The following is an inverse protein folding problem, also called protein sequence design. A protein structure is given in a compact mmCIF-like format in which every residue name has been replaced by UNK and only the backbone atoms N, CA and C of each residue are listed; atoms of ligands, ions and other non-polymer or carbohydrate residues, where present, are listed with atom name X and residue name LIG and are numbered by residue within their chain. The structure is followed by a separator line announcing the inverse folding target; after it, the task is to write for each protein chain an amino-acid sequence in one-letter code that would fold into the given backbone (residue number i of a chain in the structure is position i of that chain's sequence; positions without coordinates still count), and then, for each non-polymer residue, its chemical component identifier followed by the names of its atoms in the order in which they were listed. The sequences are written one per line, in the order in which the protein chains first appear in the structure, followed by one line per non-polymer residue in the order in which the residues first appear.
data_IF_604418132328
#
_entry.id   IF_604418132328
#
_cell.length_a   1.000
_cell.length_b   1.000
_cell.length_c   1.000
_cell.angle_alpha   90.00
_cell.angle_beta   90.00
_cell.angle_gamma   90.00
#
_symmetry.space_group_name_H-M   'P 1'
#
loop_
_entity.id
_entity.type
_entity.pdbx_description
1 polymer ?
#
# COMPACT_ATOMS: atom_id res chain seq x y z
N UNK A 1 -9.57 4.77 8.63
CA UNK A 1 -8.22 3.61 8.33
C UNK A 1 -8.81 2.11 8.75
N UNK A 2 -10.18 2.29 9.02
CA UNK A 2 -11.14 0.77 8.75
C UNK A 2 -11.19 0.46 7.19
N UNK A 3 -11.01 1.85 6.43
CA UNK A 3 -10.95 1.74 5.00
C UNK A 3 -9.78 1.19 4.39
N UNK A 4 -9.18 2.08 5.07
CA UNK A 4 -7.38 2.24 4.53
C UNK A 4 -6.83 0.86 4.56
N UNK A 5 -7.59 -0.27 5.87
CA UNK A 5 -6.50 -1.27 5.52
C UNK A 5 -7.28 -2.56 5.14
N UNK A 6 -8.50 -2.30 4.23
CA UNK A 6 -9.54 -3.47 3.68
C UNK A 6 -8.67 -3.36 2.09
N UNK A 7 -8.49 -2.28 1.44
CA UNK A 7 -7.67 -1.76 0.84
C UNK A 7 -6.18 -2.12 0.29
N UNK A 8 -5.26 -1.91 1.60
CA UNK A 8 -4.40 -2.84 1.62
C UNK A 8 -4.29 -4.00 1.74
N UNK A 9 -4.93 -4.94 2.46
CA UNK A 9 -5.33 -5.85 2.44
C UNK A 9 -5.29 -6.96 1.12
N UNK A 10 -5.82 -5.97 -0.12
CA UNK A 10 -6.28 -6.38 -1.53
C UNK A 10 -4.64 -6.59 -2.18
N UNK A 11 -3.92 -5.71 -1.61
CA UNK A 11 -2.05 -6.23 -1.63
C UNK A 11 -1.81 -7.39 -1.23
N UNK A 12 -2.50 -7.71 0.25
CA UNK A 12 -2.24 -8.75 1.13
C UNK A 12 -2.61 -9.83 0.58
N UNK A 13 -3.92 -10.29 -0.73
CA UNK A 13 -4.33 -11.53 -0.99
C UNK A 13 -3.55 -12.14 -1.98
N UNK A 14 -1.96 -11.64 -2.10
CA UNK A 14 -0.81 -12.87 -2.48
C UNK A 14 -0.68 -13.34 -0.95
N UNK A 15 -1.74 -14.00 -0.36
CA UNK A 15 -1.64 -14.69 0.89
C UNK A 15 -1.61 -16.08 -0.07
N UNK A 16 -0.37 -16.54 -0.27
CA UNK A 16 -0.19 -17.92 -0.78
C UNK A 16 -0.91 -19.01 0.29
N UNK A 17 -1.90 -19.81 -0.52
CA UNK A 17 -1.85 -20.83 0.66
C UNK A 17 -0.76 -21.89 1.16
N UNK A 18 -0.86 -22.25 2.24
CA UNK A 18 0.16 -23.31 2.54
C UNK A 18 0.39 -24.53 1.80
N UNK A 19 0.49 -24.79 1.07
CA UNK A 19 0.78 -25.86 0.69
C UNK A 19 2.50 -26.61 0.99
N UNK A 20 2.80 -27.88 0.64
CA UNK A 20 3.82 -28.31 0.89
C UNK A 20 4.96 -27.54 0.53
N UNK A 21 6.15 -27.13 1.80
CA UNK A 21 7.12 -26.48 1.50
C UNK A 21 8.16 -27.40 0.43
N UNK A 22 7.74 -27.35 -0.99
CA UNK A 22 8.49 -27.18 -1.92
C UNK A 22 9.60 -26.18 -1.98
N UNK A 23 10.68 -26.61 -2.60
CA UNK A 23 11.63 -25.56 -2.80
C UNK A 23 11.36 -24.23 -4.00
N UNK A 24 11.01 -23.28 -3.05
CA UNK A 24 10.95 -22.39 -4.02
C UNK A 24 10.74 -22.21 -5.32
N UNK A 25 10.10 -21.51 -6.52
CA UNK A 25 10.26 -22.14 -7.85
C UNK A 25 11.40 -21.23 -8.02
N UNK A 26 12.13 -21.74 -8.85
CA UNK A 26 14.03 -20.68 -8.99
C UNK A 26 13.44 -20.33 -10.84
N UNK A 27 13.29 -19.52 -11.26
CA UNK A 27 13.14 -18.45 -12.58
C UNK A 27 14.10 -17.42 -13.01
N UNK A 28 14.51 -17.52 -14.57
CA UNK A 28 14.80 -16.53 -14.48
C UNK A 28 14.30 -15.23 -14.12
N UNK A 29 14.95 -13.85 -14.30
CA UNK A 29 14.80 -12.76 -13.83
C UNK A 29 13.74 -12.32 -14.46
N UNK A 30 13.75 -12.77 -15.90
CA UNK A 30 12.89 -12.24 -17.15
C UNK A 30 11.73 -13.15 -17.25
N UNK A 31 11.59 -14.56 -16.68
CA UNK A 31 10.15 -14.87 -16.40
C UNK A 31 10.00 -14.49 -15.36
N UNK A 32 10.61 -14.36 -14.19
CA UNK A 32 9.76 -13.79 -12.61
C UNK A 32 9.04 -12.18 -13.23
N UNK A 33 9.80 -11.19 -14.29
CA UNK A 33 9.56 -10.40 -14.45
C UNK A 33 7.69 -10.46 -14.82
N UNK A 34 7.85 -11.39 -15.89
CA UNK A 34 6.83 -11.77 -16.99
C UNK A 34 5.50 -11.90 -16.00
N UNK A 35 5.79 -13.24 -15.09
CA UNK A 35 4.89 -13.62 -14.05
C UNK A 35 4.34 -12.84 -13.01
N UNK A 36 5.23 -11.62 -12.68
CA UNK A 36 4.31 -10.71 -11.98
C UNK A 36 3.66 -9.85 -12.31
N UNK A 37 3.91 -9.33 -13.68
CA UNK A 37 3.30 -8.28 -14.97
C UNK A 37 1.75 -9.00 -14.71
N UNK A 38 2.20 -10.27 -15.57
CA UNK A 38 0.92 -10.84 -15.93
C UNK A 38 -0.14 -10.76 -14.52
N UNK A 39 0.21 -10.99 -13.31
CA UNK A 39 -0.52 -11.42 -12.35
C UNK A 39 -1.54 -9.47 -12.04
N UNK A 40 -0.45 -8.75 -12.09
CA UNK A 40 -1.25 -7.54 -12.16
C UNK A 40 -2.42 -7.26 -13.21
N UNK A 41 -1.71 -7.28 -14.14
CA UNK A 41 -2.52 -6.97 -15.74
C UNK A 41 -3.89 -8.18 -15.15
N UNK A 42 -3.65 -9.46 -14.47
CA UNK A 42 -4.87 -10.00 -14.55
C UNK A 42 -5.68 -9.40 -13.36
N UNK A 43 -5.27 -8.74 -12.28
CA UNK A 43 -6.13 -8.38 -10.95
C UNK A 43 -6.44 -7.03 -11.51
N UNK A 44 -5.85 -6.57 -12.41
CA UNK A 44 -6.48 -5.69 -12.65
C UNK A 44 -7.40 -5.47 -12.88
N UNK A 45 -7.91 -5.90 -13.92
CA UNK A 45 -9.24 -6.76 -15.33
C UNK A 45 -10.40 -7.23 -14.19
N UNK A 46 -9.32 -8.17 -13.52
CA UNK A 46 -10.14 -8.42 -12.48
C UNK A 46 -10.79 -7.96 -11.42
N UNK A 47 -10.30 -7.07 -10.85
CA UNK A 47 -10.73 -6.18 -9.69
C UNK A 47 -11.39 -5.11 -9.90
N UNK A 48 -10.90 -4.13 -11.26
CA UNK A 48 -11.53 -2.94 -11.74
C UNK A 48 -13.01 -2.62 -11.89
N UNK A 49 -13.68 -3.81 -12.05
CA UNK A 49 -15.06 -3.62 -12.18
C UNK A 49 -15.96 -3.44 -10.98
N UNK A 50 -15.17 -4.38 -9.64
CA UNK A 50 -15.63 -4.44 -8.09
C UNK A 50 -15.12 -2.74 -7.48
N UNK A 51 -13.61 -2.73 -8.02
CA UNK A 51 -13.56 -1.48 -7.20
C UNK A 51 -14.37 -0.27 -7.37
N UNK A 52 -14.63 -0.04 -8.72
CA UNK A 52 -15.36 1.63 -9.65
C UNK A 52 -16.79 1.00 -8.44
N UNK A 53 -17.51 -0.02 -9.01
CA UNK A 53 -18.79 0.24 -8.38
C UNK A 53 -18.66 0.46 -6.53
N UNK A 54 -17.52 -0.29 -5.63
CA UNK A 54 -17.43 0.42 -4.83
C UNK A 54 -16.98 1.42 -4.33
N UNK A 55 -16.26 2.39 -5.26
CA UNK A 55 -15.90 4.00 -5.14
C UNK A 55 -17.02 4.25 -5.41
N UNK A 56 -17.97 4.36 -6.25
CA UNK A 56 -18.77 5.26 -6.89
C UNK A 56 -20.48 4.85 -5.23
N UNK A 57 -20.50 3.46 -4.63
CA UNK A 57 -21.24 3.33 -3.29
C UNK A 57 -20.51 4.18 -2.10
N UNK A 58 -18.84 5.14 -1.97
CA UNK A 58 -18.41 5.25 -1.11
C UNK A 58 -18.59 7.22 -1.20
N UNK A 59 -18.59 7.57 -2.61
CA UNK A 59 -19.12 8.86 -2.83
C UNK A 59 -20.58 9.05 -2.32
N UNK A 60 -21.41 8.27 -2.98
CA UNK A 60 -22.78 8.00 -2.49
C UNK A 60 -23.12 8.40 -1.04
N UNK A 61 -22.27 7.75 -0.06
CA UNK A 61 -22.17 7.87 1.64
C UNK A 61 -21.61 9.24 1.70
N UNK A 62 -20.65 9.72 1.21
CA UNK A 62 -19.92 11.56 1.18
C UNK A 62 -18.40 10.55 2.13
N UNK A 63 -18.22 9.40 1.48
CA UNK A 63 -16.90 8.92 2.16
C UNK A 63 -16.20 9.20 1.22
N UNK A 64 -15.69 10.28 0.94
CA UNK A 64 -14.61 10.87 -0.49
C UNK A 64 -13.16 10.28 0.05
N UNK A 65 -12.39 10.75 1.10
CA UNK A 65 -11.44 9.64 1.61
C UNK A 65 -11.41 8.42 1.50
N UNK A 66 -12.42 7.77 1.08
CA UNK A 66 -12.44 6.05 1.41
C UNK A 66 -12.53 5.57 -0.27
N UNK A 67 -13.01 6.56 -1.07
CA UNK A 67 -13.61 6.40 -2.41
C UNK A 67 -11.88 6.72 -3.39
N UNK A 68 -11.62 7.89 -2.60
CA UNK A 68 -9.78 8.24 -3.38
C UNK A 68 -8.77 7.64 -3.02
N UNK A 69 -9.11 6.45 -1.84
CA UNK A 69 -8.43 5.48 -1.39
C UNK A 69 -8.40 4.18 -2.39
N UNK A 70 -9.39 4.55 -2.79
CA UNK A 70 -9.75 2.96 -3.88
C UNK A 70 -9.03 3.25 -4.57
N UNK A 71 -9.40 4.50 -5.34
CA UNK A 71 -9.03 4.95 -6.78
C UNK A 71 -7.80 4.84 -6.83
N UNK A 72 -6.64 4.87 -5.77
CA UNK A 72 -5.39 5.32 -5.92
C UNK A 72 -4.89 3.85 -5.66
N UNK A 73 -5.42 2.63 -5.18
CA UNK A 73 -4.80 1.23 -5.08
C UNK A 73 -5.52 0.72 -6.57
N UNK A 74 -6.47 0.67 -7.05
CA UNK A 74 -6.24 0.42 -8.80
C UNK A 74 -5.38 1.54 -9.43
N UNK A 75 -5.03 2.88 -9.46
CA UNK A 75 -4.11 3.28 -9.96
C UNK A 75 -2.59 2.62 -9.71
N UNK A 76 -2.45 2.34 -8.48
CA UNK A 76 -1.42 1.32 -8.40
C UNK A 76 -1.27 0.10 -8.61
N UNK A 77 -2.38 -0.31 -8.92
CA UNK A 77 -2.05 -2.06 -9.31
C UNK A 77 -2.09 -2.02 -10.92
N UNK A 78 -2.90 -0.92 -11.94
CA UNK A 78 -3.14 -1.21 -12.97
C UNK A 78 -2.63 -0.25 -13.96
N UNK A 79 -1.50 0.90 -12.56
CA UNK A 79 -0.82 1.69 -13.93
C UNK A 79 0.61 1.42 -13.41
N UNK A 80 0.51 2.17 -11.97
CA UNK A 80 2.42 2.04 -11.19
C UNK A 80 2.72 0.99 -11.59
N UNK A 81 2.94 -0.62 -10.60
CA UNK A 81 3.60 -1.52 -10.44
C UNK A 81 3.36 -2.31 -11.87
N UNK A 82 2.98 -2.61 -12.89
CA UNK A 82 2.77 -2.87 -14.17
C UNK A 82 4.02 -1.69 -15.02
N UNK A 83 4.11 -0.39 -14.99
CA UNK A 83 5.29 0.49 -15.48
C UNK A 83 6.22 0.37 -15.09
N UNK A 84 6.40 -0.05 -13.70
CA UNK A 84 7.69 -0.18 -12.70
C UNK A 84 8.10 -1.24 -13.05
N UNK A 85 8.10 -2.33 -13.22
CA UNK A 85 8.10 -4.46 -13.97
C UNK A 85 8.37 -3.70 -15.39
N UNK A 86 7.69 -3.02 -15.76
CA UNK A 86 8.11 -2.94 -17.78
C UNK A 86 9.81 -2.32 -17.98
N UNK A 87 9.32 -1.05 -16.75
CA UNK A 87 10.49 0.12 -17.21
C UNK A 87 11.60 -0.50 -16.57
N UNK A 88 11.72 -1.41 -15.55
CA UNK A 88 13.00 -2.65 -15.04
C UNK A 88 13.55 -3.03 -15.61
N UNK A 89 12.27 -3.72 -16.61
CA UNK A 89 12.79 -5.05 -17.59
C UNK A 89 13.61 -4.46 -18.87
N UNK A 90 13.28 -3.54 -19.22
CA UNK A 90 13.99 -2.67 -20.00
C UNK A 90 15.75 -2.26 -19.84
N UNK A 91 15.92 -2.11 -18.45
CA UNK A 91 16.97 -1.01 -18.04
C UNK A 91 18.05 -2.42 -17.77
N UNK A 92 16.99 -3.47 -17.60
CA UNK A 92 17.82 -4.83 -17.35
C UNK A 92 19.05 -5.34 -18.80
N UNK A 93 20.53 -5.82 -18.47
CA UNK A 93 21.14 -6.00 -19.49
C UNK A 93 20.60 -7.83 -19.43
N UNK A 94 21.05 -8.07 -20.87
CA UNK A 94 20.55 -9.81 -21.22
C UNK A 94 20.91 -10.52 -20.17
N UNK A 95 22.23 -10.02 -19.85
CA UNK A 95 22.89 -11.42 -19.12
C UNK A 95 22.06 -11.53 -17.44
N UNK A 96 21.63 -10.06 -17.00
CA UNK A 96 20.58 -9.59 -15.42
C UNK A 96 19.45 -10.30 -16.24
N UNK A 97 18.57 -10.53 -17.06
CA UNK A 97 17.25 -10.94 -17.33
C UNK A 97 17.23 -12.73 -17.52
N UNK A 98 18.83 -13.06 -17.41
CA UNK A 98 18.72 -14.65 -17.79
C UNK A 98 19.38 -15.15 -16.35
N UNK A 99 19.70 -14.20 -15.37
CA UNK A 99 20.24 -14.61 -14.16
C UNK A 99 19.33 -15.22 -13.19
N UNK A 100 19.45 -16.68 -12.89
CA UNK A 100 18.30 -17.26 -11.83
C UNK A 100 18.32 -17.03 -10.46
N UNK A 101 17.25 -16.76 -10.35
CA UNK A 101 16.71 -16.43 -8.83
C UNK A 101 15.20 -16.98 -8.43
N UNK A 102 14.84 -16.95 -6.70
CA UNK A 102 13.43 -17.14 -6.53
C UNK A 102 12.68 -16.00 -6.51
N UNK A 103 11.42 -15.63 -6.54
CA UNK A 103 10.51 -14.91 -6.52
C UNK A 103 11.46 -13.86 -4.97
N UNK A 104 11.52 -14.83 -4.02
CA UNK A 104 12.00 -13.96 -2.84
C UNK A 104 13.24 -12.99 -3.19
N UNK A 105 14.37 -13.58 -3.57
CA UNK A 105 15.81 -12.81 -3.83
C UNK A 105 15.14 -11.92 -5.26
N UNK A 106 14.25 -11.98 -6.02
CA UNK A 106 13.68 -10.94 -7.07
C UNK A 106 13.52 -9.63 -5.98
N UNK A 107 12.99 -10.49 -5.21
CA UNK A 107 11.68 -8.93 -4.47
C UNK A 107 12.85 -8.05 -3.70
N UNK A 108 14.12 -9.05 -3.31
CA UNK A 108 14.85 -8.68 -1.85
C UNK A 108 15.95 -7.54 -2.81
N UNK A 109 16.33 -7.75 -4.09
CA UNK A 109 16.75 -6.81 -4.99
C UNK A 109 16.16 -5.91 -5.55
N UNK A 110 15.12 -6.02 -6.72
CA UNK A 110 14.68 -5.02 -7.18
C UNK A 110 13.45 -4.79 -6.59
N UNK A 111 12.66 -5.06 -5.60
CA UNK A 111 11.93 -4.83 -4.85
C UNK A 111 11.29 -3.07 -4.83
N UNK A 112 12.47 -2.86 -4.45
CA UNK A 112 12.78 -1.13 -3.93
C UNK A 112 12.56 -0.59 -4.99
N UNK A 113 12.98 -0.71 -5.91
CA UNK A 113 12.53 -0.15 -7.30
C UNK A 113 11.27 0.01 -8.13
N UNK A 114 10.74 -1.07 -7.61
CA UNK A 114 9.60 -1.34 -8.77
C UNK A 114 8.22 -1.43 -7.74
N UNK A 115 8.48 -1.91 -6.34
CA UNK A 115 6.87 -1.46 -5.01
C UNK A 115 7.27 -0.26 -4.35
N UNK A 116 8.83 -0.04 -3.91
CA UNK A 116 8.79 0.95 -3.49
C UNK A 116 8.03 2.60 -3.43
N UNK A 117 8.54 3.23 -4.97
CA UNK A 117 8.31 4.44 -5.43
C UNK A 117 6.37 4.37 -5.57
N UNK A 118 5.96 3.27 -6.14
CA UNK A 118 4.50 3.18 -5.98
C UNK A 118 3.80 3.27 -4.78
N UNK A 119 4.41 2.55 -3.75
CA UNK A 119 3.83 2.20 -2.25
C UNK A 119 3.76 3.72 -1.76
N UNK A 120 5.05 4.82 -2.28
CA UNK A 120 5.00 5.55 -1.52
C UNK A 120 4.33 6.85 -1.78
N UNK A 121 4.34 6.95 -3.21
CA UNK A 121 3.30 7.57 -4.32
C UNK A 121 2.10 7.52 -3.53
N UNK A 122 1.82 6.39 -2.97
CA UNK A 122 0.12 5.71 -2.67
C UNK A 122 -0.15 6.36 -1.32
N UNK A 123 0.74 6.46 -0.81
CA UNK A 123 1.13 6.79 0.88
C UNK A 123 0.88 8.50 1.06
N UNK A 124 1.51 8.96 -0.09
CA UNK A 124 1.79 10.17 -0.15
C UNK A 124 0.48 10.90 -0.45
N UNK A 125 -0.41 10.18 -1.47
CA UNK A 125 -1.62 10.84 -2.34
C UNK A 125 -2.39 11.36 -1.69
N UNK A 126 -2.89 10.71 -0.49
CA UNK A 126 -4.30 11.35 0.12
C UNK A 126 -3.69 12.64 0.86
N UNK A 127 -2.70 13.07 0.65
CA UNK A 127 -2.16 14.80 1.46
C UNK A 127 -2.21 15.29 0.55
N UNK A 128 -2.05 15.48 -0.66
CA UNK A 128 -1.58 16.30 -1.76
C UNK A 128 -3.38 16.91 -2.00
N UNK A 129 -2.90 17.35 -3.83
CA UNK A 129 -4.39 18.28 -4.00
C UNK A 129 -5.75 17.49 -3.57
N UNK A 130 -6.58 18.81 -3.13
CA UNK A 130 -7.77 18.22 -2.74
C UNK A 130 -7.66 17.62 -1.79
N UNK A 131 -7.14 17.38 -0.76
CA UNK A 131 -6.62 16.64 0.67
C UNK A 131 -7.72 17.10 1.64
N UNK A 132 -7.88 18.10 1.56
CA UNK A 132 -9.05 19.05 2.69
C UNK A 132 -10.29 18.63 2.20
N UNK A 133 -10.80 18.72 1.01
CA UNK A 133 -12.18 18.14 0.65
C UNK A 133 -12.14 17.36 0.37
N UNK A 134 -11.39 15.89 0.60
CA UNK A 134 -11.79 15.07 1.12
C UNK A 134 -11.94 14.44 2.31
N UNK A 135 -11.13 15.34 3.08
CA UNK A 135 -11.39 14.78 4.54
C UNK A 135 -12.26 15.14 5.65
N UNK A 136 -13.22 14.00 6.24
CA UNK A 136 -14.32 14.08 7.03
C UNK A 136 -14.23 15.31 7.61
N UNK A 137 -15.39 15.98 8.07
CA UNK A 137 -15.72 16.94 9.61
C UNK A 137 -15.15 16.57 10.89
N UNK A 138 -14.44 17.12 11.44
CA UNK A 138 -13.87 16.38 12.49
C UNK A 138 -13.83 17.17 13.76
N UNK A 139 -14.53 17.76 14.61
CA UNK A 139 -14.17 18.47 15.50
C UNK A 139 -12.73 18.28 16.24
N UNK A 140 -12.11 20.16 16.06
CA UNK A 140 -10.70 19.84 16.40
C UNK A 140 -9.78 19.83 15.18
N UNK A 141 -10.05 19.27 14.26
CA UNK A 141 -9.08 18.92 13.06
C UNK A 141 -9.21 20.14 11.93
N UNK A 142 -8.15 20.86 11.84
CA UNK A 142 -7.44 21.73 10.85
C UNK A 142 -7.17 21.36 9.62
N UNK A 143 -8.50 20.77 8.73
CA UNK A 143 -8.04 20.03 7.68
C UNK A 143 -7.04 20.57 6.57
N UNK A 144 -7.00 21.43 6.40
CA UNK A 144 -5.84 22.68 6.13
C UNK A 144 -5.03 21.77 6.10
N UNK A 145 -4.66 22.63 7.55
CA UNK A 145 -3.22 22.72 7.90
C UNK A 145 -2.64 21.41 8.41
N UNK A 146 -3.55 20.41 8.31
CA UNK A 146 -3.34 18.99 9.20
C UNK A 146 -2.75 18.40 7.90
N UNK A 147 -3.27 18.63 6.37
CA UNK A 147 -3.09 18.32 5.26
C UNK A 147 -1.34 19.03 4.64
N UNK A 148 -1.70 20.04 4.85
CA UNK A 148 -0.08 20.71 4.12
C UNK A 148 0.88 19.85 5.18
N UNK A 149 0.94 20.09 6.42
CA UNK A 149 1.53 18.98 7.44
C UNK A 149 2.14 17.95 7.25
N UNK A 150 0.46 17.43 6.87
CA UNK A 150 1.16 15.73 6.73
C UNK A 150 1.85 15.41 5.05
N UNK A 151 1.56 16.70 4.00
CA UNK A 151 2.50 16.25 2.83
C UNK A 151 3.91 17.13 3.07
N UNK A 152 4.18 17.86 3.60
CA UNK A 152 5.60 18.01 4.02
C UNK A 152 6.48 17.19 4.79
N UNK A 153 5.64 16.73 5.98
CA UNK A 153 6.37 15.11 6.86
C UNK A 153 6.71 14.15 5.94
N UNK A 154 5.98 14.01 5.12
CA UNK A 154 6.06 12.81 4.67
C UNK A 154 6.72 12.68 3.45
N UNK A 155 7.60 14.44 2.39
CA UNK A 155 8.26 14.46 1.68
C UNK A 155 9.46 14.04 2.61
N UNK A 156 9.80 14.06 3.45
CA UNK A 156 11.39 13.39 4.48
C UNK A 156 11.09 11.76 4.87
N UNK A 157 9.97 11.35 4.46
CA UNK A 157 9.76 10.02 4.98
C UNK A 157 10.22 9.16 3.80
N UNK A 158 11.69 8.48 3.96
CA UNK A 158 12.10 7.34 2.50
C UNK A 158 10.91 6.56 2.29
N UNK A 159 10.96 6.56 0.79
CA UNK A 159 10.00 5.59 0.22
C UNK A 159 9.91 4.10 0.69
N UNK A 160 10.96 3.21 1.18
CA UNK A 160 11.11 2.10 1.84
C UNK A 160 10.37 1.98 3.13
N UNK A 161 10.35 2.79 3.27
CA UNK A 161 9.95 3.32 4.94
C UNK A 161 8.25 3.37 4.75
N UNK A 162 7.63 4.38 4.24
CA UNK A 162 6.42 4.54 3.41
C UNK A 162 6.18 3.33 2.97
N UNK A 163 6.73 1.93 2.68
CA UNK A 163 6.26 1.01 2.01
C UNK A 163 6.10 -0.12 3.39
N UNK A 164 7.14 0.05 4.08
CA UNK A 164 7.00 -0.40 5.45
C UNK A 164 5.89 -0.49 6.54
N UNK A 165 5.73 1.01 6.18
CA UNK A 165 4.48 1.73 6.97
C UNK A 165 3.24 0.53 6.27
N UNK A 166 2.63 0.49 5.07
CA UNK A 166 1.80 0.25 4.20
C UNK A 166 1.90 -1.27 4.61
N UNK A 167 2.67 -2.36 4.44
CA UNK A 167 2.88 -3.65 5.16
C UNK A 167 2.35 -3.95 6.55
N UNK A 168 3.49 -3.15 7.70
CA UNK A 168 3.14 -2.99 8.28
C UNK A 168 1.13 -3.31 9.07
N UNK A 169 0.77 -1.94 8.32
CA UNK A 169 -0.70 -1.52 8.73
C UNK A 169 -1.06 -2.76 8.30
N UNK A 170 -1.29 -3.49 7.02
CA UNK A 170 -2.19 -4.62 6.61
C UNK A 170 -1.99 -5.54 7.73
N UNK A 171 -0.81 -5.88 8.35
CA UNK A 171 -0.69 -7.10 9.49
C UNK A 171 -0.88 -6.90 10.94
N UNK A 172 -0.49 -5.44 11.63
CA UNK A 172 -1.13 -4.84 12.18
C UNK A 172 -2.26 -4.65 12.75
N UNK A 173 -3.29 -4.10 11.51
CA UNK A 173 -4.44 -3.43 12.22
C UNK A 173 -5.57 -4.73 12.46
N UNK A 174 -5.48 -5.60 11.22
CA UNK A 174 -6.96 -7.06 11.37
C UNK A 174 -6.69 -7.56 13.02
N UNK A 175 -4.82 -7.55 13.62
CA UNK A 175 -4.79 -7.64 14.69
C UNK A 175 -5.28 -7.47 15.77
N UNK A 176 -4.77 -5.69 15.52
CA UNK A 176 -5.51 -4.96 16.78
C UNK A 176 -7.40 -4.76 16.87
N UNK A 177 -7.81 -5.07 15.74
CA UNK A 177 -9.08 -4.95 15.55
C UNK A 177 -9.59 -6.35 16.37
N UNK A 178 -9.11 -7.72 15.97
CA UNK A 178 -9.49 -8.78 17.20
C UNK A 178 -9.08 -8.86 18.05
N UNK A 179 -8.12 -8.56 18.84
CA UNK A 179 -7.37 -8.10 20.00
C UNK A 179 -9.04 -7.26 20.87
N UNK A 180 -8.83 -5.96 20.16
CA UNK A 180 -10.35 -5.00 20.63
C UNK A 180 -11.50 -6.04 20.74
N UNK A 181 -11.98 -6.58 19.98
CA UNK A 181 -13.09 -7.58 19.93
C UNK A 181 -13.15 -8.85 20.76
N UNK A 182 -11.69 -8.89 21.60
CA UNK A 182 -11.75 -10.40 22.82
C UNK A 182 -11.48 -9.67 23.68
N UNK A 183 -11.04 -8.46 23.88
CA UNK A 183 -10.72 -7.58 25.15
C UNK A 183 -9.39 -8.25 25.24
N UNK A 184 -9.05 -9.05 24.45
CA UNK A 184 -7.25 -8.74 24.97
C UNK A 184 -6.31 -7.65 24.73
N UNK A 185 -5.13 -7.44 25.14
CA UNK A 185 -4.11 -6.38 25.40
C UNK A 185 -3.98 -5.98 23.78
N UNK A 186 -3.79 -4.76 23.38
CA UNK A 186 -3.47 -4.11 22.18
C UNK A 186 -2.13 -4.72 21.52
N UNK A 187 -1.60 -5.75 20.50
CA UNK A 187 -0.67 -6.11 20.26
C UNK A 187 0.64 -4.58 19.96
N UNK A 188 1.97 -5.20 20.00
CA UNK A 188 2.66 -4.59 19.83
C UNK A 188 3.03 -3.45 18.53
N UNK A 189 3.03 -1.97 18.34
CA UNK A 189 3.11 -1.35 17.25
C UNK A 189 4.32 -1.22 16.68
N UNK A 190 4.11 -2.00 15.46
CA UNK A 190 5.73 -2.27 14.46
C UNK A 190 6.39 -0.35 14.86
N UNK A 191 7.56 -0.28 14.28
CA UNK A 191 8.76 0.89 14.53
C UNK A 191 8.03 1.93 13.53
N UNK A 192 8.14 1.53 12.21
CA UNK A 192 7.45 2.18 11.11
C UNK A 192 5.76 2.89 10.86
N UNK A 193 5.08 2.33 11.60
CA UNK A 193 3.60 2.72 12.33
C UNK A 193 3.88 3.47 13.44
N UNK A 194 4.87 3.55 14.31
CA UNK A 194 5.02 4.01 15.63
C UNK A 194 5.50 5.76 14.93
N UNK A 195 6.28 5.57 14.03
CA UNK A 195 7.14 6.91 13.54
C UNK A 195 5.56 7.87 13.00
N UNK A 196 5.32 6.67 11.84
CA UNK A 196 3.67 7.29 11.44
C UNK A 196 2.60 8.26 12.20
N UNK A 197 2.31 7.05 13.35
CA UNK A 197 1.38 7.86 14.23
C UNK A 197 2.59 8.95 14.99
N UNK A 198 3.41 9.43 15.31
CA UNK A 198 3.79 10.43 15.95
C UNK A 198 4.19 11.75 14.38
N UNK A 199 4.50 11.45 13.73
CA UNK A 199 3.93 11.96 12.18
C UNK A 199 2.45 13.09 12.29
N UNK A 200 1.52 11.75 12.17
CA UNK A 200 0.33 12.46 12.30
C UNK A 200 -0.49 13.19 13.36
N UNK A 201 0.34 12.59 14.80
CA UNK A 201 0.00 13.42 15.99
C UNK A 201 0.71 14.90 16.42
N UNK A 202 1.99 15.03 14.97
CA UNK A 202 2.00 16.56 15.03
C UNK A 202 1.73 17.05 14.44
N UNK A 203 0.90 16.94 13.05
CA UNK A 203 0.39 17.96 12.60
C UNK A 203 -0.83 17.73 13.22
N UNK A 204 -1.93 17.71 14.08
CA UNK A 204 -2.87 17.33 14.68
C UNK A 204 -3.89 16.75 14.22
N UNK A 205 -3.42 15.64 14.06
CA UNK A 205 -4.39 14.38 13.55
C UNK A 205 -4.38 13.68 14.98
N UNK A 206 -5.96 12.66 14.67
CA UNK A 206 -6.21 11.88 15.61
C UNK A 206 -5.08 10.47 16.28
N UNK A 207 -4.74 10.75 17.47
CA UNK A 207 -4.32 9.51 18.24
C UNK A 207 -5.08 8.29 17.49
N UNK A 208 -3.99 7.14 16.95
CA UNK A 208 -4.24 5.91 16.75
C UNK A 208 -4.64 4.61 18.06
N UNK A 209 -4.12 5.06 19.26
CA UNK A 209 -4.37 4.58 20.22
C UNK A 209 -5.53 4.42 21.10
N UNK A 210 -6.43 4.94 20.09
CA UNK A 210 -7.69 5.11 21.07
C UNK A 210 -8.82 4.45 20.44
#
# INVERSE_FOLDING_TARGET
MRHLVQLLALTSALAWSAHAVAAPPVGTVDQILQGISGTFETQCKQSTPAMQSRMAALEAKGDKLAAFQMQQAEQNLCHCLPDRMKALRQRLKPAQLNEKMTEAEFITRYGRETLDQCTAAMARAPYGEGCAARMPEKPGLDAPKYCACMAEQLKAVPDNELTQIGLDSAAYVPRLAEAKKTGQPAPPMPAALKHFTQINQSCGGPSMTQ
#
